data_IF_719666323538
#
_entry.id   IF_719666323538
#
_cell.length_a   1.000
_cell.length_b   1.000
_cell.length_c   1.000
_cell.angle_alpha   90.00
_cell.angle_beta   90.00
_cell.angle_gamma   90.00
#
_symmetry.space_group_name_H-M   'P 1'
#
loop_
_entity.id
_entity.type
_entity.pdbx_description
1 polymer ?
#
# COMPACT_ATOMS: atom_id res chain seq x y z
N UNK A 1 -22.49 35.25 3.99
CA UNK A 1 -23.88 34.56 3.90
C UNK A 1 -24.13 33.97 2.75
N UNK A 2 -23.46 33.34 1.70
CA UNK A 2 -23.44 32.40 0.85
C UNK A 2 -22.65 31.38 0.14
N UNK A 3 -22.33 30.43 1.21
CA UNK A 3 -21.79 29.48 1.09
C UNK A 3 -23.04 27.86 1.40
N UNK A 4 -24.24 28.01 1.55
CA UNK A 4 -25.49 26.98 2.01
C UNK A 4 -25.97 26.58 0.60
N UNK A 5 -25.31 26.18 -0.11
CA UNK A 5 -26.36 25.30 -1.04
C UNK A 5 -26.74 24.58 -0.92
N UNK A 6 -26.06 23.68 0.42
CA UNK A 6 -26.56 22.28 0.21
C UNK A 6 -27.88 22.79 1.08
N UNK A 7 -28.10 24.07 1.82
CA UNK A 7 -29.66 23.97 2.73
C UNK A 7 -30.50 24.60 2.15
N UNK A 8 -30.23 24.47 0.31
CA UNK A 8 -31.34 25.02 -0.30
C UNK A 8 -32.02 24.02 -1.55
N UNK A 9 -31.81 22.78 -1.01
CA UNK A 9 -31.85 21.49 -1.90
C UNK A 9 -32.85 20.81 -0.49
N UNK A 10 -33.22 19.31 -0.88
CA UNK A 10 -34.04 18.44 -0.15
C UNK A 10 -32.46 17.80 0.64
N UNK A 11 -32.60 18.43 1.69
CA UNK A 11 -31.60 17.09 2.55
C UNK A 11 -31.72 16.44 3.30
N UNK A 12 -31.46 15.45 3.44
CA UNK A 12 -31.87 14.73 5.05
C UNK A 12 -30.75 14.75 6.31
N UNK A 13 -31.07 15.15 7.13
CA UNK A 13 -30.01 15.56 7.82
C UNK A 13 -30.34 14.56 9.21
N UNK A 14 -29.15 13.54 9.85
CA UNK A 14 -29.95 12.51 11.54
C UNK A 14 -28.79 12.90 11.83
N UNK A 15 -29.34 13.77 13.22
CA UNK A 15 -28.19 14.31 14.39
C UNK A 15 -29.15 14.18 15.54
N UNK A 16 -28.56 13.48 16.85
CA UNK A 16 -28.47 13.31 17.89
C UNK A 16 -27.74 13.36 18.85
N UNK A 17 -27.84 14.20 20.39
CA UNK A 17 -26.81 14.88 20.79
C UNK A 17 -26.27 14.20 21.83
N UNK A 18 -26.64 12.00 21.73
CA UNK A 18 -26.17 11.30 22.47
C UNK A 18 -25.25 10.32 21.64
N UNK A 19 -26.27 10.50 20.61
CA UNK A 19 -25.69 9.22 19.28
C UNK A 19 -26.48 9.05 18.47
N UNK A 20 -25.79 7.79 17.21
CA UNK A 20 -26.33 7.19 16.15
C UNK A 20 -25.89 5.95 15.80
N UNK A 21 -26.71 5.05 15.95
CA UNK A 21 -26.16 3.69 15.57
C UNK A 21 -26.95 3.48 14.32
N UNK A 22 -26.41 2.67 13.34
CA UNK A 22 -26.88 1.79 12.23
C UNK A 22 -26.39 0.71 11.94
N UNK A 23 -27.68 -0.24 11.81
CA UNK A 23 -26.87 -1.46 11.92
C UNK A 23 -28.24 -2.63 11.50
N UNK A 24 -27.42 -3.63 10.87
CA UNK A 24 -28.44 -4.65 9.87
C UNK A 24 -28.00 -5.67 10.28
N UNK A 25 -28.89 -7.25 10.11
CA UNK A 25 -28.24 -8.66 10.59
C UNK A 25 -27.56 -8.96 8.97
N UNK A 26 -28.21 -7.90 7.46
CA UNK A 26 -27.88 -8.20 6.40
C UNK A 26 -26.45 -7.00 5.75
N UNK A 27 -26.53 -5.77 5.12
CA UNK A 27 -25.90 -5.27 4.28
C UNK A 27 -26.27 -3.35 4.89
N UNK A 28 -25.18 -2.94 4.97
CA UNK A 28 -24.98 -1.61 4.91
C UNK A 28 -24.64 -1.05 3.34
N UNK A 29 -24.65 -0.25 2.88
CA UNK A 29 -24.31 0.14 1.40
C UNK A 29 -24.18 1.70 2.00
N UNK A 30 -23.23 2.29 1.42
CA UNK A 30 -22.77 3.71 1.85
C UNK A 30 -22.40 4.36 0.73
N UNK A 31 -22.85 5.19 -0.91
CA UNK A 31 -22.81 5.26 -1.50
C UNK A 31 -22.75 7.15 -2.07
N UNK A 32 -22.54 7.83 -2.89
CA UNK A 32 -22.35 9.01 -3.39
C UNK A 32 -22.15 9.00 -4.66
N UNK A 33 -22.45 9.76 -5.30
CA UNK A 33 -21.83 10.41 -6.71
C UNK A 33 -21.11 11.10 -7.00
N UNK A 34 -20.88 11.92 -5.76
CA UNK A 34 -19.57 12.57 -5.57
C UNK A 34 -18.84 11.97 -4.26
N UNK A 35 -18.79 12.50 -3.42
CA UNK A 35 -17.89 12.81 -2.54
C UNK A 35 -18.88 11.82 -0.78
N UNK A 36 -17.59 11.11 -0.20
CA UNK A 36 -18.12 10.43 1.12
C UNK A 36 -16.69 11.15 1.84
N UNK A 37 -17.36 11.78 3.29
CA UNK A 37 -16.72 12.87 3.99
C UNK A 37 -16.69 11.98 5.13
N UNK A 38 -15.90 11.25 6.15
CA UNK A 38 -16.09 10.84 7.39
C UNK A 38 -14.65 11.59 8.51
N UNK A 39 -15.31 12.14 9.73
CA UNK A 39 -14.42 12.82 10.28
C UNK A 39 -14.82 12.91 11.93
N UNK A 40 -14.24 12.53 12.75
CA UNK A 40 -14.42 12.09 13.83
C UNK A 40 -13.44 13.00 15.20
N UNK A 41 -13.54 13.57 16.18
CA UNK A 41 -12.87 14.49 16.99
C UNK A 41 -11.99 13.26 17.91
N UNK A 42 -12.31 12.47 17.90
CA UNK A 42 -11.82 11.22 19.04
C UNK A 42 -11.14 10.14 17.64
N UNK A 43 -11.87 9.16 17.40
CA UNK A 43 -11.33 7.80 16.51
C UNK A 43 -12.45 7.50 15.35
N UNK A 44 -11.79 7.20 14.69
CA UNK A 44 -12.85 6.36 13.71
C UNK A 44 -12.03 4.94 13.64
N UNK A 45 -12.66 4.13 13.89
CA UNK A 45 -12.49 2.57 13.93
C UNK A 45 -13.03 1.68 13.18
N UNK A 46 -12.05 1.22 12.20
CA UNK A 46 -12.71 -0.26 11.06
C UNK A 46 -12.25 -1.03 11.60
N UNK A 47 -13.05 -2.18 11.69
CA UNK A 47 -13.16 -3.56 11.77
C UNK A 47 -13.83 -4.75 11.00
N UNK A 48 -13.39 -5.70 10.80
CA UNK A 48 -13.92 -6.60 9.86
C UNK A 48 -13.64 -7.72 10.26
N UNK A 49 -14.56 -9.18 10.18
CA UNK A 49 -13.62 -10.47 10.47
C UNK A 49 -13.32 -10.87 9.74
N UNK A 50 -13.66 -10.46 8.34
CA UNK A 50 -13.22 -11.32 7.03
C UNK A 50 -12.21 -10.41 6.87
N UNK A 51 -12.33 -9.21 5.48
CA UNK A 51 -11.68 -8.84 5.27
C UNK A 51 -12.20 -7.18 5.34
N UNK A 52 -10.82 -6.16 5.29
CA UNK A 52 -11.13 -4.77 5.14
C UNK A 52 -10.37 -4.04 3.38
N UNK A 53 -11.36 -3.88 2.88
CA UNK A 53 -10.91 -3.25 1.32
C UNK A 53 -10.53 -2.10 0.73
N UNK A 54 -9.40 -1.42 0.95
CA UNK A 54 -9.62 -0.38 0.16
C UNK A 54 -8.99 0.04 -1.42
N UNK A 55 -9.46 1.03 -2.13
CA UNK A 55 -9.44 1.52 -3.07
C UNK A 55 -9.72 2.32 -3.93
N UNK A 56 -8.79 2.93 -4.31
CA UNK A 56 -8.96 4.28 -5.09
C UNK A 56 -8.26 3.89 -6.70
N UNK A 57 -9.24 4.82 -7.90
CA UNK A 57 -8.62 5.27 -8.96
C UNK A 57 -7.78 6.31 -9.08
N UNK A 58 -7.38 7.36 -8.48
CA UNK A 58 -6.00 8.30 -8.37
C UNK A 58 -5.46 8.20 -7.26
N UNK A 59 -6.02 7.71 -6.17
CA UNK A 59 -4.69 8.08 -5.01
C UNK A 59 -5.39 7.27 -3.75
N UNK A 60 -4.48 6.43 -2.68
CA UNK A 60 -4.77 6.47 -1.39
C UNK A 60 -3.68 7.43 -1.15
N UNK A 61 -4.03 7.97 0.62
CA UNK A 61 -2.90 8.66 0.96
C UNK A 61 -3.75 8.53 2.52
N UNK A 62 -2.28 8.56 3.30
CA UNK A 62 -2.31 8.03 4.69
C UNK A 62 -1.43 9.05 5.11
N UNK A 63 -1.80 9.21 6.49
CA UNK A 63 -1.52 10.67 7.55
C UNK A 63 -1.13 10.54 8.88
N UNK A 64 0.00 10.62 9.50
CA UNK A 64 -0.48 10.52 11.03
C UNK A 64 0.79 11.30 11.52
N UNK A 65 0.13 12.88 12.32
CA UNK A 65 0.90 13.98 12.61
C UNK A 65 1.74 13.35 13.76
N UNK A 66 1.69 12.61 15.10
CA UNK A 66 2.30 12.39 16.16
C UNK A 66 2.78 10.89 16.76
N UNK A 67 1.76 9.97 16.40
CA UNK A 67 1.87 8.82 17.03
C UNK A 67 2.49 7.90 15.86
N UNK A 68 2.83 7.87 14.64
CA UNK A 68 3.18 7.62 13.68
C UNK A 68 2.37 6.38 13.00
N UNK A 69 2.41 5.58 11.99
CA UNK A 69 1.90 4.84 11.21
C UNK A 69 2.27 3.67 11.29
N UNK A 70 1.51 2.33 11.65
CA UNK A 70 1.83 0.82 11.95
C UNK A 70 0.90 -0.27 11.37
N UNK A 71 1.41 -1.22 10.44
CA UNK A 71 0.79 -2.19 9.57
C UNK A 71 1.51 -3.50 10.29
N UNK A 72 0.50 -4.16 9.98
CA UNK A 72 1.36 -5.59 10.84
C UNK A 72 -0.25 -6.71 10.46
N UNK A 73 0.62 -7.93 9.92
CA UNK A 73 0.33 -8.78 8.99
C UNK A 73 0.88 -9.80 10.38
N UNK A 74 -0.26 -10.62 11.73
CA UNK A 74 -0.18 -11.58 12.41
C UNK A 74 0.36 -12.98 11.73
N UNK A 75 -0.06 -12.90 10.69
CA UNK A 75 0.02 -14.35 9.55
C UNK A 75 -0.09 -14.30 8.70
N UNK A 76 0.76 -14.76 7.63
CA UNK A 76 0.59 -14.37 6.09
C UNK A 76 2.00 -12.91 5.46
N UNK A 77 1.58 -12.89 4.29
CA UNK A 77 2.74 -11.77 3.65
C UNK A 77 2.21 -10.37 3.98
N UNK A 78 3.14 -9.48 4.49
CA UNK A 78 3.27 -8.20 4.17
C UNK A 78 3.39 -7.42 2.65
N UNK A 79 2.90 -7.06 1.55
CA UNK A 79 3.12 -7.10 0.31
C UNK A 79 3.02 -5.80 0.05
N UNK A 80 4.13 -5.40 -0.55
CA UNK A 80 4.39 -3.83 -1.14
C UNK A 80 4.71 -3.72 -2.02
N UNK A 81 3.97 -2.98 -3.42
CA UNK A 81 3.79 -3.13 -4.60
C UNK A 81 4.31 -1.93 -5.29
N UNK A 82 4.80 -1.05 -6.30
CA UNK A 82 4.43 -0.35 -7.32
C UNK A 82 4.11 -0.47 -8.67
N UNK A 83 3.36 -0.99 -9.39
CA UNK A 83 3.33 -1.84 -10.28
C UNK A 83 3.80 -1.39 -11.93
N UNK A 84 3.68 0.38 -11.68
CA UNK A 84 4.36 0.86 -13.01
C UNK A 84 4.61 2.41 -12.00
N UNK A 85 5.31 2.23 -11.14
CA UNK A 85 6.48 3.47 -10.24
C UNK A 85 7.06 2.81 -9.35
N UNK A 86 7.62 3.73 -8.75
CA UNK A 86 8.65 3.54 -7.75
C UNK A 86 8.25 3.36 -5.87
N UNK A 87 8.69 2.72 -5.31
CA UNK A 87 9.06 2.52 -4.04
C UNK A 87 9.39 3.89 -3.50
N UNK A 88 9.28 4.45 -2.83
CA UNK A 88 10.10 5.22 -1.73
C UNK A 88 10.03 5.19 -0.53
N UNK A 89 11.29 4.80 0.41
CA UNK A 89 11.01 4.52 1.90
C UNK A 89 12.15 5.49 2.38
N UNK A 90 12.09 6.65 3.14
CA UNK A 90 12.54 7.55 3.50
C UNK A 90 12.44 8.02 5.31
N UNK A 91 13.45 7.92 6.05
CA UNK A 91 13.65 8.16 7.49
C UNK A 91 14.63 9.17 7.98
N UNK A 92 13.95 10.20 8.49
CA UNK A 92 14.74 11.39 8.99
C UNK A 92 16.08 10.75 10.31
N UNK A 93 15.61 9.28 10.60
CA UNK A 93 16.63 8.75 11.63
C UNK A 93 17.23 7.12 10.43
N UNK A 94 16.33 6.33 11.11
CA UNK A 94 17.05 4.83 10.66
C UNK A 94 15.76 4.24 10.09
N UNK A 95 16.29 3.74 8.79
CA UNK A 95 15.99 2.72 8.08
C UNK A 95 16.12 1.17 8.39
N UNK A 96 15.44 -0.12 9.37
CA UNK A 96 15.46 -1.23 9.25
C UNK A 96 15.38 -2.23 8.50
N UNK A 97 15.93 -2.68 7.80
CA UNK A 97 15.73 -4.17 7.42
C UNK A 97 16.11 -5.06 7.80
N UNK A 98 15.40 -6.41 8.45
CA UNK A 98 15.41 -7.36 9.30
C UNK A 98 14.78 -8.49 8.87
N UNK A 99 15.31 -9.59 8.54
CA UNK A 99 14.44 -11.11 8.74
C UNK A 99 15.46 -11.88 10.04
N UNK A 100 14.39 -12.46 10.57
CA UNK A 100 15.18 -13.35 11.91
C UNK A 100 14.89 -14.61 11.75
N UNK A 101 14.76 -15.29 10.73
CA UNK A 101 14.92 -16.65 10.65
C UNK A 101 15.72 -17.04 9.35
N UNK A 102 15.44 -16.19 8.24
CA UNK A 102 15.79 -16.40 6.49
C UNK A 102 16.32 -15.39 6.39
N UNK A 103 16.48 -14.68 5.07
CA UNK A 103 17.59 -14.18 4.25
C UNK A 103 16.45 -12.96 3.82
N UNK A 104 17.26 -11.81 3.44
CA UNK A 104 17.17 -10.24 2.94
C UNK A 104 17.33 -10.54 1.69
N UNK A 105 16.40 -10.36 0.33
CA UNK A 105 16.94 -9.91 -0.64
C UNK A 105 16.45 -8.94 -1.60
N UNK A 106 17.79 -8.86 -2.59
CA UNK A 106 17.48 -7.01 -3.01
C UNK A 106 18.07 -7.72 -4.41
N UNK A 107 17.29 -7.26 -5.41
CA UNK A 107 17.43 -8.25 -6.52
C UNK A 107 16.97 -6.63 -7.69
N UNK A 108 17.34 -6.24 -8.46
CA UNK A 108 17.50 -5.57 -9.77
C UNK A 108 18.29 -5.67 -10.92
N UNK A 109 17.42 -5.63 -12.31
CA UNK A 109 17.48 -6.22 -13.25
C UNK A 109 18.47 -4.97 -14.13
N UNK A 110 18.60 -3.79 -13.44
CA UNK A 110 20.09 -2.52 -14.07
C UNK A 110 20.73 -2.85 -12.90
N UNK A 111 20.45 -2.29 -11.66
CA UNK A 111 21.32 -1.93 -10.92
C UNK A 111 21.26 -1.96 -9.33
N UNK A 112 21.84 -2.20 -8.52
CA UNK A 112 21.86 -1.89 -6.81
C UNK A 112 23.13 -1.17 -6.53
N UNK A 113 22.85 0.12 -5.66
CA UNK A 113 23.80 1.06 -5.45
C UNK A 113 23.54 1.03 -3.84
N UNK A 114 24.72 1.01 -2.88
CA UNK A 114 24.85 1.13 -1.40
C UNK A 114 25.78 2.50 -1.44
N UNK A 115 25.36 3.54 -0.94
CA UNK A 115 25.85 4.53 -0.79
C UNK A 115 26.03 5.29 0.62
N UNK A 116 26.86 5.43 1.47
CA UNK A 116 27.45 5.77 2.71
C UNK A 116 28.82 6.78 2.76
N UNK A 117 28.41 7.86 3.42
CA UNK A 117 29.57 9.01 3.98
C UNK A 117 30.66 9.11 2.66
N UNK A 118 30.03 9.05 1.60
CA UNK A 118 30.97 8.96 0.65
C UNK A 118 31.46 7.81 -0.11
N UNK A 119 30.95 6.48 0.81
CA UNK A 119 31.87 5.35 -0.14
C UNK A 119 30.41 4.52 -0.91
N UNK A 120 30.54 3.99 -1.63
CA UNK A 120 29.51 2.92 -2.53
C UNK A 120 30.38 1.62 -2.86
N UNK A 121 29.32 0.67 -3.03
CA UNK A 121 28.89 -0.47 -3.24
C UNK A 121 27.85 -0.28 -4.43
N UNK A 122 28.48 -0.76 -5.76
CA UNK A 122 27.76 -0.68 -7.14
C UNK A 122 27.67 -2.09 -7.24
N UNK A 123 26.84 -2.48 -7.72
CA UNK A 123 26.47 -3.90 -8.29
C UNK A 123 25.71 -3.79 -9.65
N UNK A 124 26.01 -3.92 -11.09
CA UNK A 124 25.34 -3.87 -11.98
C UNK A 124 25.93 -5.18 -13.26
N UNK A 125 25.11 -4.72 -14.59
CA UNK A 125 25.71 -5.84 -15.88
C UNK A 125 27.57 -5.36 -15.84
N UNK A 126 28.42 -4.52 -15.17
CA UNK A 126 29.76 -4.69 -15.55
C UNK A 126 30.15 -5.14 -14.79
N UNK A 127 29.80 -5.66 -13.33
CA UNK A 127 29.95 -6.22 -12.59
C UNK A 127 30.24 -5.74 -10.97
N UNK A 128 31.07 -5.69 -9.87
CA UNK A 128 30.93 -5.30 -8.47
C UNK A 128 31.69 -4.33 -8.32
N UNK A 129 31.41 -2.97 -8.12
CA UNK A 129 32.47 -1.66 -7.38
C UNK A 129 32.36 -1.17 -5.97
N UNK A 130 33.64 -1.39 -5.37
CA UNK A 130 33.41 -0.79 -4.41
C UNK A 130 34.72 0.33 -4.75
N UNK A 131 33.59 1.82 -4.36
CA UNK A 131 34.71 3.06 -4.16
C UNK A 131 34.46 3.47 -2.51
N UNK A 132 35.33 4.36 -2.95
CA UNK A 132 35.41 4.73 -1.16
C UNK A 132 37.07 6.12 -1.28
N UNK A 133 36.72 7.41 -1.03
CA UNK A 133 37.81 8.00 -0.52
C UNK A 133 38.66 7.67 0.58
N UNK A 134 37.98 7.34 1.08
CA UNK A 134 39.26 6.53 3.03
C UNK A 134 39.74 5.29 2.46
N UNK A 135 39.71 4.88 3.98
CA UNK A 135 40.59 3.26 3.54
C UNK A 135 39.24 2.31 3.21
N UNK A 136 40.06 1.24 2.59
CA UNK A 136 39.46 -0.15 2.18
C UNK A 136 40.19 -0.76 3.10
N UNK A 137 39.74 -1.46 3.82
CA UNK A 137 40.23 -2.44 4.74
C UNK A 137 39.58 -3.49 4.60
N UNK A 138 40.43 -4.83 3.87
CA UNK A 138 39.95 -6.09 3.94
C UNK A 138 40.54 -7.40 4.86
N UNK A 139 40.00 -7.89 5.88
CA UNK A 139 40.49 -8.69 6.53
C UNK A 139 39.92 -10.13 6.84
N UNK A 140 40.60 -11.11 6.08
CA UNK A 140 40.23 -12.09 5.89
C UNK A 140 41.40 -13.31 6.32
N UNK A 141 40.93 -14.54 7.01
CA UNK A 141 41.80 -15.84 7.07
C UNK A 141 42.56 -16.17 5.65
N UNK A 142 41.73 -15.94 4.39
CA UNK A 142 42.35 -16.06 3.02
C UNK A 142 41.78 -14.86 2.69
N UNK A 143 42.05 -15.22 1.05
CA UNK A 143 41.66 -14.19 0.23
C UNK A 143 41.85 -15.32 -0.98
N UNK A 144 40.71 -15.34 -1.89
CA UNK A 144 40.86 -16.84 -2.98
C UNK A 144 40.02 -16.59 -4.21
N UNK A 145 40.57 -15.95 -5.46
CA UNK A 145 40.30 -14.68 -6.12
C UNK A 145 40.66 -16.66 -7.55
N UNK A 146 39.12 -16.34 -7.79
CA UNK A 146 38.85 -17.43 -8.93
C UNK A 146 38.25 -17.04 -10.66
N UNK A 147 38.32 -17.85 -11.53
CA UNK A 147 37.22 -17.19 -12.48
C UNK A 147 35.84 -16.29 -12.39
N UNK A 148 35.92 -15.37 -12.83
CA UNK A 148 33.96 -15.30 -13.50
C UNK A 148 33.41 -16.43 -13.35
N UNK A 149 31.89 -16.09 -12.65
CA UNK A 149 30.80 -16.73 -13.31
C UNK A 149 29.39 -16.03 -12.79
N UNK A 150 28.25 -16.34 -13.72
CA UNK A 150 27.22 -15.45 -13.84
C UNK A 150 26.06 -16.49 -12.79
N UNK A 151 25.92 -15.45 -12.18
CA UNK A 151 24.24 -16.08 -10.92
C UNK A 151 22.94 -15.62 -12.28
N UNK A 152 22.20 -16.57 -11.99
CA UNK A 152 20.87 -16.27 -12.55
C UNK A 152 20.26 -16.15 -11.62
N UNK A 153 19.33 -14.89 -11.59
CA UNK A 153 18.17 -14.25 -11.08
C UNK A 153 16.90 -14.22 -11.62
N UNK A 154 15.72 -14.17 -10.86
CA UNK A 154 14.24 -13.97 -11.37
C UNK A 154 13.64 -12.64 -11.14
N UNK A 155 13.36 -12.04 -11.84
CA UNK A 155 12.59 -10.95 -11.77
C UNK A 155 11.25 -10.66 -11.46
N UNK A 156 10.34 -10.43 -10.78
CA UNK A 156 8.60 -10.65 -10.17
C UNK A 156 8.22 -10.09 -11.94
N UNK A 157 7.34 -10.50 -12.61
CA UNK A 157 6.78 -9.94 -13.79
C UNK A 157 5.46 -9.03 -13.04
N UNK A 158 5.84 -7.59 -13.36
CA UNK A 158 3.99 -6.90 -12.56
C UNK A 158 3.42 -7.02 -13.93
N UNK A 159 1.70 -6.62 -13.44
CA UNK A 159 0.86 -6.96 -14.79
C UNK A 159 1.03 -5.36 -15.27
N UNK A 160 0.17 -5.22 -16.37
CA UNK A 160 0.70 -4.88 -18.19
C UNK A 160 0.04 -3.59 -17.77
N UNK A 161 -1.28 -3.84 -17.06
CA UNK A 161 -3.00 -3.64 -17.58
C UNK A 161 -3.92 -3.75 -16.38
N UNK A 162 -4.79 -2.90 -15.57
CA UNK A 162 -5.71 -2.82 -14.57
C UNK A 162 -6.77 -1.77 -15.76
N UNK A 163 -7.69 -2.80 -15.93
CA UNK A 163 -9.16 -2.60 -16.33
C UNK A 163 -9.94 -2.27 -14.68
N UNK A 164 -10.13 -0.80 -14.52
CA UNK A 164 -11.00 0.03 -13.24
C UNK A 164 -12.14 0.23 -13.81
N UNK A 165 -13.89 -0.09 -12.85
CA UNK A 165 -14.40 -0.03 -12.91
C UNK A 165 -14.71 0.06 -11.37
N UNK A 166 -15.55 1.46 -11.44
CA UNK A 166 -16.02 1.69 -10.05
C UNK A 166 -17.48 1.28 -9.65
N UNK A 167 -17.76 0.24 -10.86
CA UNK A 167 -19.04 -0.19 -10.80
C UNK A 167 -19.10 -1.41 -9.94
N UNK A 168 -19.88 -1.08 -8.40
CA UNK A 168 -20.37 -2.29 -7.58
C UNK A 168 -21.30 -3.54 -8.81
N UNK A 169 -20.53 -4.44 -9.47
CA UNK A 169 -21.05 -5.27 -9.59
C UNK A 169 -21.81 -6.18 -8.79
N UNK A 170 -22.73 -5.90 -8.47
CA UNK A 170 -23.90 -6.31 -7.60
C UNK A 170 -24.39 -8.01 -7.78
N UNK A 171 -24.18 -8.41 -8.84
CA UNK A 171 -23.83 -10.10 -9.21
C UNK A 171 -22.40 -10.52 -8.42
N UNK A 172 -21.61 -10.00 -8.32
CA UNK A 172 -20.30 -10.58 -7.67
C UNK A 172 -20.48 -10.63 -6.11
N UNK A 173 -21.50 -9.64 -5.51
CA UNK A 173 -21.32 -9.42 -4.36
C UNK A 173 -22.57 -10.48 -3.79
N UNK A 174 -23.25 -10.64 -4.61
CA UNK A 174 -24.74 -11.92 -4.45
C UNK A 174 -24.76 -12.94 -5.00
N UNK A 175 -23.53 -13.94 -5.33
CA UNK A 175 -23.49 -15.16 -6.00
C UNK A 175 -24.96 -16.10 -5.71
N UNK A 176 -25.64 -15.78 -4.83
CA UNK A 176 -27.02 -16.43 -4.63
C UNK A 176 -27.80 -15.85 -4.75
N UNK A 177 -28.64 -15.06 -5.10
CA UNK A 177 -29.61 -14.22 -5.58
C UNK A 177 -29.85 -14.03 -6.72
N UNK A 178 -30.94 -14.54 -7.22
CA UNK A 178 -31.63 -14.69 -8.15
C UNK A 178 -32.13 -12.97 -8.67
N UNK A 179 -31.38 -12.31 -9.21
CA UNK A 179 -31.57 -10.51 -10.13
C UNK A 179 -32.94 -10.53 -11.16
N UNK A 180 -33.05 -12.14 -11.49
CA UNK A 180 -34.13 -11.52 -12.80
C UNK A 180 -35.58 -11.17 -12.55
N UNK A 181 -35.76 -10.73 -11.32
CA UNK A 181 -37.05 -10.20 -10.80
C UNK A 181 -37.19 -8.99 -10.50
N UNK A 182 -36.16 -8.06 -10.35
CA UNK A 182 -36.00 -6.72 -9.97
C UNK A 182 -36.38 -5.67 -10.95
N UNK A 183 -37.41 -5.16 -10.67
CA UNK A 183 -37.82 -4.22 -11.65
C UNK A 183 -37.40 -2.63 -11.27
N UNK A 184 -36.53 -1.75 -11.84
CA UNK A 184 -36.23 -0.41 -11.45
C UNK A 184 -37.74 0.44 -11.81
N UNK A 185 -37.71 1.12 -10.80
CA UNK A 185 -38.76 2.19 -10.77
C UNK A 185 -37.94 2.94 -11.85
N UNK A 186 -37.94 4.57 -12.51
CA UNK A 186 -37.39 5.29 -12.76
C UNK A 186 -38.04 6.08 -11.69
#
# INVERSE_FOLDING_TARGET
>A
QEQGKIFRQALMLLASPNGIALTTPENIILQASQDIAESASGSINLSAQKNIIGHAQDKISLFAAQKGLRAYAAKGKLELQAQDDAIEAIAKKVIKLISTEEKIELTSPKEIVLTAGGSQLKINANGVFSTTGGKFESKAGQHLFTSGAKVSYEVPELPSSFDYSNRIDLYKIFQWSDFENIKYSA
#
